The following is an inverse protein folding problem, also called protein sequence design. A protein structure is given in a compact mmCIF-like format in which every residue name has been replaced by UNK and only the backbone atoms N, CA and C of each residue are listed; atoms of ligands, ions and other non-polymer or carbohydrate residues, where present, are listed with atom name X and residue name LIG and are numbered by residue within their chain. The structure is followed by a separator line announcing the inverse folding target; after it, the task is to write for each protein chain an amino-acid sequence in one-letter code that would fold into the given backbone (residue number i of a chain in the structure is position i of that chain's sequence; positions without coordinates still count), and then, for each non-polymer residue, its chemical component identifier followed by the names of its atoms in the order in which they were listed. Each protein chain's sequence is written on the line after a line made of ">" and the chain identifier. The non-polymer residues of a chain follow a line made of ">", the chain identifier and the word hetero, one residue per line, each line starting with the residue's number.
data_IF_966091507152
#
_entry.id   IF_966091507152
#
_cell.length_a   1.000
_cell.length_b   1.000
_cell.length_c   1.000
_cell.angle_alpha   90.00
_cell.angle_beta   90.00
_cell.angle_gamma   90.00
#
_symmetry.space_group_name_H-M   'P 1'
#
loop_
_entity.id
_entity.type
_entity.pdbx_description
1 polymer ?
#
# COMPACT_ATOMS: atom_id res chain seq x y z
N UNK A 1 -19.35 -10.13 -1.87
CA UNK A 1 -17.93 -10.51 -2.54
C UNK A 1 -18.24 -10.17 -3.73
N UNK A 2 -16.98 -9.71 -4.65
CA UNK A 2 -17.18 -9.51 -5.93
C UNK A 2 -17.23 -10.84 -6.90
N UNK A 3 -17.82 -10.97 -7.58
CA UNK A 3 -18.85 -11.97 -8.93
C UNK A 3 -19.23 -13.05 -8.17
N UNK A 4 -19.81 -12.77 -6.62
CA UNK A 4 -20.95 -13.06 -5.97
C UNK A 4 -22.64 -13.10 -6.81
N UNK A 5 -23.29 -13.64 -6.12
CA UNK A 5 -24.95 -13.33 -6.51
C UNK A 5 -25.51 -12.13 -6.27
N UNK A 6 -24.59 -11.76 -4.82
CA UNK A 6 -25.35 -9.84 -4.56
C UNK A 6 -25.35 -8.99 -5.71
N UNK A 7 -26.11 -7.65 -5.61
CA UNK A 7 -26.05 -6.87 -6.46
C UNK A 7 -25.44 -5.90 -5.59
N UNK A 8 -24.80 -5.08 -6.80
CA UNK A 8 -23.58 -3.92 -6.28
C UNK A 8 -24.47 -2.91 -5.89
N UNK A 9 -25.21 -2.85 -4.82
CA UNK A 9 -25.72 -1.22 -4.68
C UNK A 9 -24.41 -0.56 -3.90
N UNK A 10 -24.68 0.97 -3.74
CA UNK A 10 -24.28 1.74 -2.94
C UNK A 10 -24.61 1.46 -1.22
N UNK A 11 -23.56 1.81 -0.81
CA UNK A 11 -23.57 2.50 0.86
C UNK A 11 -25.00 2.63 1.24
N UNK A 12 -25.66 3.71 0.29
CA UNK A 12 -27.06 5.06 0.63
C UNK A 12 -28.01 3.76 0.24
N UNK A 13 -27.82 2.95 -0.57
CA UNK A 13 -29.11 1.95 -1.33
C UNK A 13 -29.10 1.00 -0.08
N UNK A 14 -28.32 0.51 0.50
CA UNK A 14 -27.99 -0.11 1.42
C UNK A 14 -28.96 0.01 2.67
N UNK A 15 -28.54 1.29 3.20
CA UNK A 15 -28.63 1.74 4.25
C UNK A 15 -30.25 1.76 4.20
N UNK A 16 -31.07 2.83 2.98
CA UNK A 16 -32.43 2.25 2.25
C UNK A 16 -32.93 1.21 2.96
N UNK A 17 -32.89 0.20 2.49
CA UNK A 17 -33.37 -1.06 3.01
C UNK A 17 -33.18 -1.82 4.37
N UNK A 18 -32.02 -1.33 5.36
CA UNK A 18 -32.85 -1.48 6.82
C UNK A 18 -30.86 -2.15 6.65
N UNK A 19 -29.84 -2.06 6.23
CA UNK A 19 -28.71 -2.31 6.44
C UNK A 19 -27.95 -1.38 7.57
N UNK A 20 -26.84 -1.87 8.65
CA UNK A 20 -26.66 -0.45 9.41
C UNK A 20 -25.07 -0.81 9.29
N UNK A 21 -24.50 -1.96 8.21
CA UNK A 21 -23.23 -2.17 8.35
C UNK A 21 -22.88 -2.84 7.09
N UNK A 22 -22.05 -2.52 6.22
CA UNK A 22 -21.99 -3.20 5.24
C UNK A 22 -20.14 -3.33 5.00
N UNK A 23 -19.59 -4.57 4.74
CA UNK A 23 -18.39 -4.89 4.57
C UNK A 23 -17.93 -5.25 2.82
N UNK A 24 -16.58 -4.77 2.85
CA UNK A 24 -16.23 -4.86 1.18
C UNK A 24 -14.89 -6.10 1.37
N UNK A 25 -14.85 -7.28 1.66
CA UNK A 25 -14.17 -8.19 2.76
C UNK A 25 -12.65 -8.26 1.61
N UNK A 26 -12.62 -8.79 -0.18
CA UNK A 26 -11.31 -8.83 -0.36
C UNK A 26 -11.95 -7.43 -1.91
N UNK A 27 -12.38 -6.63 -1.95
CA UNK A 27 -12.25 -6.07 -2.99
C UNK A 27 -10.43 -4.98 -3.19
N UNK A 28 -10.17 -4.87 -1.96
CA UNK A 28 -9.06 -4.11 -1.94
C UNK A 28 -7.67 -5.08 -1.97
N UNK A 29 -7.85 -6.82 -1.79
CA UNK A 29 -7.15 -7.77 -2.40
C UNK A 29 -6.81 -7.83 -4.00
N UNK A 30 -8.36 -7.81 -4.54
CA UNK A 30 -8.31 -8.18 -6.01
C UNK A 30 -7.63 -7.21 -6.61
N UNK A 31 -7.81 -6.00 -6.04
CA UNK A 31 -6.80 -4.74 -7.01
C UNK A 31 -5.75 -4.93 -6.42
N UNK A 32 -5.16 -5.33 -5.40
CA UNK A 32 -3.61 -5.47 -4.95
C UNK A 32 -2.78 -6.74 -5.48
N UNK A 33 -3.62 -7.55 -5.95
CA UNK A 33 -3.48 -9.27 -6.77
C UNK A 33 -2.75 -8.90 -7.88
N UNK A 34 -4.14 -8.02 -9.09
CA UNK A 34 -3.94 -7.60 -10.17
C UNK A 34 -2.87 -6.81 -10.28
N UNK A 35 -2.40 -5.47 -9.56
CA UNK A 35 -0.98 -4.60 -9.35
C UNK A 35 -0.08 -5.48 -9.74
N UNK A 36 0.08 -6.02 -8.25
CA UNK A 36 1.33 -7.26 -8.13
C UNK A 36 1.85 -7.85 -9.64
N UNK A 37 0.77 -8.39 -9.69
CA UNK A 37 0.77 -9.54 -11.36
C UNK A 37 1.60 -8.74 -12.47
N UNK A 38 1.02 -7.56 -12.26
CA UNK A 38 1.16 -6.55 -13.62
C UNK A 38 2.63 -6.43 -14.04
N UNK A 39 3.02 -5.73 -12.25
CA UNK A 39 4.92 -5.43 -11.85
C UNK A 39 5.64 -6.58 -12.25
N UNK A 40 4.95 -7.76 -11.79
CA UNK A 40 5.78 -8.84 -12.10
C UNK A 40 6.04 -9.39 -13.20
N UNK A 41 4.89 -9.49 -13.88
CA UNK A 41 4.78 -9.24 -15.70
C UNK A 41 6.21 -8.54 -16.08
N UNK A 42 5.89 -7.59 -16.23
CA UNK A 42 6.73 -6.36 -16.76
C UNK A 42 8.49 -6.62 -15.93
N UNK A 43 8.36 -7.23 -14.85
CA UNK A 43 10.17 -7.33 -14.45
C UNK A 43 10.61 -8.96 -14.89
N UNK A 44 9.72 -9.56 -15.52
CA UNK A 44 10.13 -10.84 -15.53
C UNK A 44 10.56 -10.25 -17.15
N UNK A 45 10.02 -9.96 -17.90
CA UNK A 45 9.99 -9.55 -19.45
C UNK A 45 11.02 -8.72 -19.77
N UNK A 46 11.58 -7.46 -18.43
CA UNK A 46 12.07 -6.14 -18.99
C UNK A 46 13.68 -5.99 -18.19
N UNK A 47 13.47 -7.41 -17.23
CA UNK A 47 14.48 -7.25 -16.10
C UNK A 47 14.74 -6.14 -15.21
N UNK A 48 13.48 -5.13 -15.11
CA UNK A 48 13.84 -3.83 -14.72
C UNK A 48 11.76 -3.59 -14.27
N UNK A 49 12.15 -2.44 -13.16
CA UNK A 49 10.70 -1.91 -12.58
C UNK A 49 10.77 -0.52 -13.13
N UNK A 50 11.52 0.06 -13.93
CA UNK A 50 11.31 1.57 -14.42
C UNK A 50 10.49 2.24 -15.12
N UNK A 51 9.77 1.61 -15.95
CA UNK A 51 8.30 1.62 -16.47
C UNK A 51 7.15 1.04 -15.55
N UNK A 52 7.56 1.07 -14.32
CA UNK A 52 6.24 0.57 -13.30
C UNK A 52 6.35 1.82 -12.70
N UNK A 53 7.30 2.54 -12.10
CA UNK A 53 7.12 3.96 -11.69
C UNK A 53 5.69 4.78 -11.37
N UNK A 54 5.69 4.77 -12.62
CA UNK A 54 4.07 5.44 -13.01
C UNK A 54 2.98 4.91 -12.36
N UNK A 55 2.61 3.46 -12.02
CA UNK A 55 1.67 2.71 -11.48
C UNK A 55 2.15 2.32 -9.87
N UNK A 56 2.71 3.12 -9.40
CA UNK A 56 3.46 3.16 -7.74
C UNK A 56 2.89 4.32 -7.42
N UNK A 57 2.70 3.68 -5.55
CA UNK A 57 3.17 4.84 -4.91
C UNK A 57 3.63 5.58 -4.88
N UNK A 58 3.95 7.22 -4.92
CA UNK A 58 5.36 7.58 -4.41
C UNK A 58 5.71 7.59 -3.61
N UNK A 59 7.42 7.95 -3.17
CA UNK A 59 7.90 7.13 -2.24
C UNK A 59 7.81 8.49 -1.03
N UNK A 60 7.94 9.78 -1.03
CA UNK A 60 7.27 10.21 -0.15
C UNK A 60 6.00 10.13 0.88
N UNK A 61 4.63 9.83 -0.30
CA UNK A 61 3.34 9.10 0.07
C UNK A 61 3.40 7.58 0.92
N UNK A 62 4.23 6.80 0.28
CA UNK A 62 4.65 5.88 1.30
C UNK A 62 5.30 5.81 2.60
N UNK A 63 6.18 7.17 2.74
CA UNK A 63 6.35 7.40 3.81
C UNK A 63 5.41 7.44 4.92
N UNK A 64 4.75 8.53 4.21
CA UNK A 64 3.93 9.15 5.33
C UNK A 64 3.20 8.42 5.62
N UNK A 65 2.45 7.17 4.73
CA UNK A 65 2.09 6.40 5.15
C UNK A 65 2.11 4.92 6.20
N UNK A 66 3.20 5.19 6.07
CA UNK A 66 4.58 4.14 6.97
C UNK A 66 4.67 4.80 8.28
N UNK A 67 4.71 6.06 8.29
CA UNK A 67 4.40 6.91 9.66
C UNK A 67 6.27 7.34 9.95
N UNK A 68 6.60 7.28 9.05
CA UNK A 68 8.67 7.54 8.98
C UNK A 68 8.92 8.71 10.02
N UNK A 69 7.95 10.09 9.77
CA UNK A 69 8.19 11.35 10.41
C UNK A 69 7.93 10.89 12.53
N UNK A 70 7.22 9.78 12.28
CA UNK A 70 6.99 9.58 14.09
C UNK A 70 8.10 8.69 14.56
N UNK A 71 8.66 7.78 13.55
CA UNK A 71 10.08 6.83 13.71
C UNK A 71 11.22 8.39 13.66
N UNK A 72 11.72 8.87 12.86
CA UNK A 72 12.65 9.74 13.30
C UNK A 72 12.13 10.72 14.36
N UNK A 73 11.07 10.83 14.61
CA UNK A 73 10.85 11.78 16.23
C UNK A 73 11.80 10.98 17.24
N UNK A 74 11.72 9.72 16.99
CA UNK A 74 11.60 8.59 17.99
C UNK A 74 12.71 8.20 17.86
N UNK A 75 13.42 8.38 16.73
CA UNK A 75 14.73 8.00 17.01
C UNK A 75 15.59 9.30 17.14
N UNK A 76 15.78 10.62 17.27
CA UNK A 76 16.19 11.60 17.43
C UNK A 76 16.13 11.58 19.27
N UNK A 77 14.61 11.11 19.83
CA UNK A 77 14.42 11.20 20.92
C UNK A 77 14.96 10.37 22.04
N UNK A 78 15.74 8.97 21.50
CA UNK A 78 16.40 7.99 21.86
C UNK A 78 17.66 7.98 21.60
N UNK A 79 18.37 8.63 20.51
CA UNK A 79 19.43 9.17 20.41
C UNK A 79 20.89 8.75 20.93
N UNK A 80 21.31 7.77 21.15
CA UNK A 80 22.72 8.02 22.78
C UNK A 80 23.82 8.16 22.26
N UNK A 81 23.84 8.64 20.61
CA UNK A 81 25.30 9.37 20.03
C UNK A 81 26.29 8.26 19.70
N UNK A 82 25.70 7.39 19.80
CA UNK A 82 26.35 5.58 19.14
C UNK A 82 26.31 5.69 17.83
N UNK A 83 27.31 6.12 16.63
CA UNK A 83 26.66 6.21 15.22
C UNK A 83 26.77 4.26 14.89
N UNK A 84 25.33 3.79 14.79
CA UNK A 84 24.64 3.00 14.60
C UNK A 84 25.28 2.38 12.93
N UNK A 85 25.90 3.65 12.12
CA UNK A 85 26.16 3.42 11.06
C UNK A 85 27.55 2.43 10.77
N UNK A 86 27.58 1.35 10.59
CA UNK A 86 28.13 0.49 9.84
C UNK A 86 28.27 1.07 8.40
N UNK A 87 29.36 0.85 8.36
CA UNK A 87 30.61 1.83 7.29
C UNK A 87 29.82 1.31 5.71
N UNK A 88 28.76 0.88 5.37
CA UNK A 88 27.95 0.61 3.94
C UNK A 88 27.37 1.48 3.10
N UNK A 89 27.08 3.01 4.30
CA UNK A 89 26.37 4.01 3.42
C UNK A 89 26.68 4.68 2.76
N UNK A 90 28.01 4.72 2.06
CA UNK A 90 29.04 5.30 1.50
C UNK A 90 29.25 4.89 0.18
N UNK A 91 28.78 3.59 0.02
CA UNK A 91 29.14 3.03 -1.93
C UNK A 91 28.34 3.22 -2.38
#
# INVERSE_FOLDING_TARGET
>A
VEHGRTPFLKTSELEEIGYDIVIFPVGPLYAAAKAVGAVLEKLKRAGTTADCIKDMIPFAEFNALMGLDGIRDMEKKYATGRDGRTEEENA
#
